data_IF_086459646618
#
_entry.id   IF_086459646618
#
_cell.length_a   1.000
_cell.length_b   1.000
_cell.length_c   1.000
_cell.angle_alpha   90.00
_cell.angle_beta   90.00
_cell.angle_gamma   90.00
#
_symmetry.space_group_name_H-M   'P 1'
#
loop_
_entity.id
_entity.type
_entity.pdbx_description
1 polymer ?
#
# COMPACT_ATOMS: atom_id res chain seq x y z
N UNK A 1 10.46 -0.27 7.05
CA UNK A 1 9.00 0.13 6.59
C UNK A 1 9.19 1.54 5.73
N UNK A 2 8.68 1.92 4.85
CA UNK A 2 8.69 2.65 4.01
C UNK A 2 7.56 4.31 4.27
N UNK A 3 7.75 5.40 3.96
CA UNK A 3 6.88 6.35 4.67
C UNK A 3 6.47 7.16 3.35
N UNK A 4 5.24 7.67 3.39
CA UNK A 4 3.95 8.25 2.34
C UNK A 4 4.90 9.29 1.18
N UNK A 5 6.04 9.91 1.21
CA UNK A 5 6.56 10.77 0.52
C UNK A 5 7.66 9.07 -0.46
N UNK A 6 7.94 8.48 -0.22
CA UNK A 6 8.26 7.15 -1.03
C UNK A 6 7.02 6.59 -1.68
N UNK A 7 6.04 6.30 -1.05
CA UNK A 7 4.67 6.09 -1.64
C UNK A 7 4.48 6.61 -3.11
N UNK A 8 4.69 8.27 -3.12
CA UNK A 8 4.02 9.13 -3.62
C UNK A 8 5.50 9.62 -4.71
N UNK A 9 6.49 8.83 -4.34
CA UNK A 9 7.79 8.40 -5.33
C UNK A 9 7.75 7.72 -6.27
N UNK A 10 6.88 6.51 -5.60
CA UNK A 10 6.78 5.11 -6.56
C UNK A 10 5.83 5.66 -7.64
N UNK A 11 4.72 5.51 -6.73
CA UNK A 11 3.59 6.71 -7.66
C UNK A 11 3.63 7.19 -8.82
N UNK A 12 4.50 8.34 -8.49
CA UNK A 12 5.09 9.40 -9.67
C UNK A 12 6.09 8.13 -11.18
N UNK A 13 6.97 7.40 -10.49
CA UNK A 13 7.99 6.91 -11.16
C UNK A 13 7.29 5.49 -11.93
N UNK A 14 6.00 4.80 -11.48
CA UNK A 14 5.35 3.59 -12.13
C UNK A 14 3.96 4.51 -13.37
N UNK A 15 3.60 5.72 -12.74
CA UNK A 15 2.83 6.52 -14.10
C UNK A 15 3.54 5.76 -15.27
N UNK A 16 2.30 6.01 -15.66
CA UNK A 16 2.47 5.65 -17.46
C UNK A 16 3.41 4.24 -17.67
N UNK A 17 3.87 3.69 -16.81
CA UNK A 17 4.29 2.46 -17.33
C UNK A 17 3.61 1.08 -17.39
N UNK A 18 4.20 0.25 -18.21
CA UNK A 18 3.16 -1.15 -18.06
C UNK A 18 2.87 -1.80 -16.51
N UNK A 19 2.04 -2.60 -16.55
CA UNK A 19 1.15 -3.32 -15.44
C UNK A 19 2.04 -3.61 -14.33
N UNK A 20 3.27 -4.38 -15.06
CA UNK A 20 3.99 -5.11 -14.17
C UNK A 20 4.59 -4.42 -13.03
N UNK A 21 5.01 -2.67 -13.52
CA UNK A 21 5.73 -1.90 -12.64
C UNK A 21 4.93 -1.83 -11.25
N UNK A 22 3.51 -2.24 -10.88
CA UNK A 22 2.44 -2.02 -9.78
C UNK A 22 3.60 -2.97 -8.81
N UNK A 23 3.98 -3.83 -8.81
CA UNK A 23 4.80 -5.24 -8.31
C UNK A 23 5.82 -4.28 -6.96
N UNK A 24 5.90 -3.09 -7.75
CA UNK A 24 7.01 -1.74 -6.82
C UNK A 24 6.00 -1.93 -5.47
N UNK A 25 4.80 -1.46 -5.58
CA UNK A 25 4.07 -0.91 -4.32
C UNK A 25 4.46 -2.17 -3.16
N UNK A 26 4.49 -3.08 -3.43
CA UNK A 26 4.34 -4.39 -2.50
C UNK A 26 5.40 -3.62 -1.48
N UNK A 27 4.44 -4.24 0.09
CA UNK A 27 5.34 -3.90 1.41
C UNK A 27 4.73 -2.90 2.34
N UNK A 28 5.32 -2.12 2.77
CA UNK A 28 4.44 -1.58 4.22
C UNK A 28 5.00 0.34 4.18
N UNK A 29 4.17 0.88 4.39
CA UNK A 29 3.92 2.57 4.14
C UNK A 29 3.78 2.87 5.10
N UNK A 30 4.38 4.06 5.96
CA UNK A 30 3.65 4.48 7.40
C UNK A 30 2.75 5.66 6.78
N UNK A 31 1.98 6.17 6.58
CA UNK A 31 0.69 7.26 6.40
C UNK A 31 0.27 8.06 7.86
N UNK A 32 0.85 8.65 8.50
CA UNK A 32 1.05 8.96 9.71
C UNK A 32 0.67 8.55 10.48
N UNK A 33 -0.65 7.44 11.30
CA UNK A 33 -1.33 6.78 12.27
C UNK A 33 -1.10 5.80 12.46
N UNK A 34 -1.04 5.91 11.07
CA UNK A 34 -1.53 3.95 9.95
C UNK A 34 -0.64 3.70 9.33
N UNK A 35 -0.70 2.49 9.18
CA UNK A 35 0.81 1.53 8.35
C UNK A 35 -0.28 0.50 7.34
N UNK A 36 0.05 1.29 6.02
CA UNK A 36 -0.33 1.08 4.73
C UNK A 36 0.26 -0.61 4.62
N UNK A 37 -0.10 -1.68 4.08
CA UNK A 37 0.47 -3.05 3.79
C UNK A 37 0.00 -3.40 2.57
N UNK A 38 0.72 -3.14 1.57
CA UNK A 38 0.28 -3.73 0.45
C UNK A 38 0.90 -5.47 0.19
N UNK A 39 -0.03 -6.28 0.52
CA UNK A 39 1.14 -8.17 0.67
C UNK A 39 1.14 -8.10 -0.70
N UNK A 40 -0.07 -8.30 -1.34
CA UNK A 40 0.52 -8.90 -2.83
C UNK A 40 -0.33 -7.71 -4.26
N UNK A 41 0.35 -7.75 -4.55
CA UNK A 41 0.02 -7.12 -6.07
C UNK A 41 -0.16 -7.94 -7.31
N UNK A 42 -1.49 -7.53 -7.98
CA UNK A 42 -2.34 -8.41 -8.82
C UNK A 42 -1.20 -8.20 -9.85
N UNK A 43 -1.35 -9.33 -10.87
CA UNK A 43 0.19 -9.57 -11.62
C UNK A 43 -0.58 -8.71 -13.06
N UNK A 44 -1.29 -9.00 -13.55
CA UNK A 44 -2.21 -8.01 -14.39
C UNK A 44 -3.68 -7.86 -14.39
N UNK A 45 -4.20 -6.50 -15.29
CA UNK A 45 -6.06 -5.89 -14.52
C UNK A 45 -6.99 -7.30 -14.53
N UNK A 46 -6.72 -8.22 -14.71
CA UNK A 46 -7.65 -9.18 -14.86
C UNK A 46 -7.49 -10.34 -13.56
N UNK A 47 -6.08 -10.42 -13.17
CA UNK A 47 -5.98 -11.38 -12.02
C UNK A 47 -6.58 -10.83 -10.81
N UNK A 48 -6.73 -11.66 -9.74
CA UNK A 48 -7.15 -11.02 -8.41
C UNK A 48 -6.71 -10.36 -8.05
N UNK A 49 -7.77 -9.54 -7.49
CA UNK A 49 -7.38 -8.22 -6.32
C UNK A 49 -6.16 -8.04 -5.86
N UNK A 50 -5.38 -6.56 -5.74
CA UNK A 50 -4.32 -6.82 -4.67
C UNK A 50 -5.15 -7.14 -3.48
N UNK A 51 -3.78 -7.92 -2.51
CA UNK A 51 -4.94 -8.10 -1.18
C UNK A 51 -3.80 -6.34 -0.65
N UNK A 52 -4.54 -5.79 -0.06
CA UNK A 52 -4.27 -4.82 0.96
C UNK A 52 -4.69 -5.08 2.50
N UNK A 53 -3.88 -4.39 3.81
CA UNK A 53 -4.36 -3.70 5.04
C UNK A 53 -3.75 -2.94 5.58
N UNK A 54 -5.05 -1.90 6.29
CA UNK A 54 -4.62 -0.81 7.06
C UNK A 54 -4.08 -1.64 8.73
N UNK A 55 -3.18 -1.05 9.36
CA UNK A 55 -2.97 -1.68 10.34
C UNK A 55 -2.91 -0.25 11.14
N UNK A 56 -3.37 -0.45 12.09
CA UNK A 56 -3.68 0.71 12.94
C UNK A 56 -3.56 0.74 14.51
N UNK A 57 -2.81 1.14 15.45
CA UNK A 57 -2.50 0.95 16.69
C UNK A 57 -4.20 0.93 17.76
N UNK A 58 -4.08 -0.34 18.43
CA UNK A 58 -5.55 -0.06 18.67
C UNK A 58 -6.14 0.59 19.86
N UNK A 59 -4.82 1.49 20.62
CA UNK A 59 -4.86 2.79 21.44
C UNK A 59 -5.84 3.97 20.69
N UNK A 60 -5.27 3.93 19.50
CA UNK A 60 -5.98 5.25 18.28
C UNK A 60 -7.19 4.89 17.91
N UNK A 61 -8.03 3.42 18.12
CA UNK A 61 -9.32 3.55 17.74
C UNK A 61 -10.60 3.57 18.83
N UNK A 62 -10.57 4.04 18.13
CA UNK A 62 -12.38 4.39 19.65
C UNK A 62 -13.07 3.11 19.19
N UNK A 63 -12.94 2.36 19.23
CA UNK A 63 -13.71 1.02 19.46
C UNK A 63 -15.05 0.87 20.58
N UNK A 64 -15.93 1.01 20.42
CA UNK A 64 -17.17 0.58 21.64
C UNK A 64 -16.71 -0.73 22.52
N UNK A 65 -16.44 -0.31 23.83
CA UNK A 65 -16.44 -1.96 24.48
C UNK A 65 -16.96 -2.71 23.86
#
# INVERSE_FOLDING_TARGET
>A
MRDVSALRTILRRIDRRGYKAYEELRGFFRLGDIILAIDHVQGDPYAPPSRVRVIVERSRLVFPP
#
